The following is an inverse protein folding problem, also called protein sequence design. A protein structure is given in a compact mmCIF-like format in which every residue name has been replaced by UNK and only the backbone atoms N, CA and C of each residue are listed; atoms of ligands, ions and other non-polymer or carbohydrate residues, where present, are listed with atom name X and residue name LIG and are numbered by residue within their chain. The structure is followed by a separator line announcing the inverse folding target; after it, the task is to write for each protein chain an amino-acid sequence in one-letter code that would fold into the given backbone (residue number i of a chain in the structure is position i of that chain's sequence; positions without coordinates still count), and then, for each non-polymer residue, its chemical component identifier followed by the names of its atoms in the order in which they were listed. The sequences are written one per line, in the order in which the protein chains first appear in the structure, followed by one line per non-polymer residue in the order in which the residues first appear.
data_IF_077239768290
#
_entry.id   IF_077239768290
#
_cell.length_a   1.000
_cell.length_b   1.000
_cell.length_c   1.000
_cell.angle_alpha   90.00
_cell.angle_beta   90.00
_cell.angle_gamma   90.00
#
_symmetry.space_group_name_H-M   'P 1'
#
loop_
_entity.id
_entity.type
_entity.pdbx_description
1 polymer ?
#
# COMPACT_ATOMS: atom_id res chain seq x y z
N UNK A 1 -10.14 37.04 -36.66
CA UNK A 1 -10.89 36.08 -35.78
C UNK A 1 -10.85 37.52 -34.73
N UNK A 2 -12.04 37.14 -33.80
CA UNK A 2 -12.52 38.41 -32.86
C UNK A 2 -11.68 38.51 -31.91
N UNK A 3 -10.80 39.04 -31.25
CA UNK A 3 -9.95 39.59 -30.17
C UNK A 3 -10.41 38.77 -28.81
N UNK A 4 -12.01 38.74 -28.75
CA UNK A 4 -12.63 37.99 -27.83
C UNK A 4 -12.37 36.44 -27.70
N UNK A 5 -12.34 36.00 -29.17
CA UNK A 5 -12.33 34.42 -29.11
C UNK A 5 -10.82 33.66 -29.17
N UNK A 6 -9.80 34.93 -29.25
CA UNK A 6 -7.87 34.48 -28.72
C UNK A 6 -8.16 35.05 -27.74
N UNK A 7 -8.75 35.90 -26.78
CA UNK A 7 -8.51 35.64 -25.34
C UNK A 7 -9.10 34.54 -24.71
N UNK A 8 -10.49 34.39 -25.10
CA UNK A 8 -11.15 33.18 -24.52
C UNK A 8 -10.13 31.83 -24.48
N UNK A 9 -9.56 31.75 -26.31
CA UNK A 9 -8.68 30.34 -26.23
C UNK A 9 -7.41 30.29 -25.16
N UNK A 10 -6.96 31.26 -25.03
CA UNK A 10 -5.64 32.04 -24.44
C UNK A 10 -6.05 31.88 -23.32
N UNK A 11 -7.16 31.93 -22.18
CA UNK A 11 -7.68 31.52 -20.87
C UNK A 11 -7.87 30.66 -20.71
N UNK A 12 -8.57 29.36 -21.84
CA UNK A 12 -8.80 28.05 -21.44
C UNK A 12 -7.28 27.61 -21.94
N UNK A 13 -6.30 27.74 -22.20
CA UNK A 13 -4.97 27.24 -22.40
C UNK A 13 -4.54 27.31 -21.05
N UNK A 14 -4.31 28.78 -20.57
CA UNK A 14 -4.02 28.91 -19.29
C UNK A 14 -4.27 28.21 -18.26
N UNK A 15 -5.38 28.20 -18.07
CA UNK A 15 -6.56 27.42 -17.29
C UNK A 15 -6.43 25.56 -17.25
N UNK A 16 -5.86 25.02 -18.70
CA UNK A 16 -5.28 23.93 -18.78
C UNK A 16 -3.82 23.52 -17.99
N UNK A 17 -3.28 24.48 -18.42
CA UNK A 17 -1.86 24.24 -17.96
C UNK A 17 -1.81 24.37 -16.69
N UNK A 18 -2.20 25.28 -15.53
CA UNK A 18 -2.26 25.66 -14.21
C UNK A 18 -2.94 23.97 -13.33
N UNK A 19 -4.12 23.13 -14.24
CA UNK A 19 -4.43 22.30 -13.67
C UNK A 19 -3.78 20.96 -13.87
N UNK A 20 -2.44 21.04 -14.80
CA UNK A 20 -1.84 20.00 -15.44
C UNK A 20 -0.62 20.38 -14.62
N UNK A 21 -0.04 21.54 -14.36
CA UNK A 21 1.06 21.85 -13.14
C UNK A 21 0.59 21.97 -11.94
N UNK A 22 -0.29 21.76 -11.74
CA UNK A 22 -1.09 21.67 -10.00
C UNK A 22 -1.00 19.87 -9.87
N UNK A 23 -1.43 19.04 -11.10
CA UNK A 23 -1.31 17.71 -10.75
C UNK A 23 -0.26 16.81 -10.75
N UNK A 24 0.77 17.54 -11.57
CA UNK A 24 2.15 17.46 -11.60
C UNK A 24 2.67 17.68 -10.54
N UNK A 25 2.50 18.33 -9.66
CA UNK A 25 3.39 18.93 -8.51
C UNK A 25 2.95 18.52 -7.35
N UNK A 26 1.38 17.58 -7.09
CA UNK A 26 0.81 17.19 -6.31
C UNK A 26 1.41 15.55 -6.17
N UNK A 27 1.85 14.94 -7.41
CA UNK A 27 2.12 14.24 -7.99
C UNK A 27 3.75 13.82 -7.37
N UNK A 28 4.49 15.13 -7.21
CA UNK A 28 6.36 14.97 -6.70
C UNK A 28 5.79 15.41 -5.85
N UNK A 29 5.39 15.82 -4.95
CA UNK A 29 4.89 15.99 -3.79
C UNK A 29 4.76 14.75 -2.88
N UNK A 30 3.65 13.67 -3.65
CA UNK A 30 3.18 12.79 -3.20
C UNK A 30 4.41 11.27 -3.00
N UNK A 31 5.10 11.25 -4.45
CA UNK A 31 6.39 10.67 -4.12
C UNK A 31 7.41 11.05 -3.48
N UNK A 32 8.01 12.14 -3.30
CA UNK A 32 9.35 12.71 -2.31
C UNK A 32 8.65 12.27 -0.91
N UNK A 33 7.12 12.53 -0.79
CA UNK A 33 6.61 12.32 0.66
C UNK A 33 6.76 10.84 0.87
N UNK A 34 6.07 9.80 -0.24
CA UNK A 34 5.99 9.06 0.33
C UNK A 34 7.59 7.72 0.15
N UNK A 35 8.63 8.52 -0.68
CA UNK A 35 10.17 7.84 -0.52
C UNK A 35 10.66 8.16 0.77
N UNK A 36 10.15 9.99 1.36
CA UNK A 36 11.02 9.86 2.66
C UNK A 36 10.21 8.84 3.90
N UNK A 37 8.96 8.71 3.66
CA UNK A 37 8.26 8.20 4.93
C UNK A 37 8.61 6.87 4.67
N UNK A 38 8.84 5.88 3.48
CA UNK A 38 9.08 4.77 3.17
C UNK A 38 10.53 4.63 4.55
N UNK A 39 11.69 5.45 3.61
CA UNK A 39 13.19 5.42 4.61
C UNK A 39 13.16 5.70 6.12
N UNK A 40 12.06 6.76 6.14
CA UNK A 40 11.86 6.49 7.59
C UNK A 40 11.62 5.54 8.47
N UNK A 41 10.19 5.45 8.29
CA UNK A 41 8.96 4.70 8.42
C UNK A 41 9.12 3.18 8.27
N UNK A 42 10.02 2.59 7.58
CA UNK A 42 9.79 1.47 6.63
C UNK A 42 10.59 0.38 7.94
N UNK A 43 12.15 0.71 8.67
CA UNK A 43 12.57 0.31 9.27
C UNK A 43 11.93 -0.32 10.76
N UNK A 44 10.83 0.78 11.15
CA UNK A 44 10.04 0.71 12.77
C UNK A 44 8.44 -0.28 12.03
N UNK A 45 8.06 0.05 10.92
CA UNK A 45 7.24 -0.58 10.29
C UNK A 45 7.33 -1.89 10.46
N UNK A 46 8.76 -2.39 9.51
CA UNK A 46 9.05 -3.75 9.54
C UNK A 46 9.32 -4.47 10.98
N UNK A 47 9.94 -4.02 12.29
CA UNK A 47 9.80 -4.31 13.32
C UNK A 47 8.31 -4.88 13.94
N UNK A 48 7.57 -3.70 13.80
CA UNK A 48 6.42 -3.80 14.30
C UNK A 48 5.22 -5.28 13.71
N UNK A 49 5.83 -5.37 11.89
CA UNK A 49 5.39 -6.37 11.12
C UNK A 49 5.82 -7.82 11.92
N UNK A 50 7.16 -7.88 12.06
CA UNK A 50 7.58 -9.10 12.93
C UNK A 50 6.96 -9.08 13.73
N UNK A 51 7.14 -8.38 15.22
CA UNK A 51 6.36 -8.56 16.40
C UNK A 51 4.82 -9.10 16.05
N UNK A 52 4.06 -8.19 14.77
CA UNK A 52 2.74 -8.53 14.92
C UNK A 52 2.57 -9.98 14.08
N UNK A 53 3.76 -10.43 13.36
CA UNK A 53 3.80 -11.99 12.50
C UNK A 53 3.86 -12.71 13.99
N UNK A 54 4.94 -12.79 14.52
CA UNK A 54 4.94 -13.71 15.91
C UNK A 54 3.27 -13.96 16.53
N UNK A 55 2.80 -12.66 17.31
CA UNK A 55 1.60 -12.35 17.88
C UNK A 55 0.25 -13.10 17.22
N UNK A 56 0.76 -12.73 16.08
CA UNK A 56 -0.97 -13.65 14.64
C UNK A 56 -0.65 -14.93 14.99
N UNK A 57 0.58 -14.89 14.88
CA UNK A 57 0.58 -16.86 14.57
C UNK A 57 0.76 -17.82 16.27
N UNK A 58 1.04 -17.32 17.04
CA UNK A 58 0.99 -17.79 18.43
C UNK A 58 0.49 -17.54 19.43
N UNK A 59 -0.22 -16.17 19.31
CA UNK A 59 -1.57 -15.93 20.42
C UNK A 59 -2.87 -15.34 19.42
N UNK A 60 -2.57 -15.25 18.97
CA UNK A 60 -4.18 -14.70 18.14
C UNK A 60 -5.25 -15.77 17.42
N UNK A 61 -4.03 -16.37 16.33
CA UNK A 61 -4.80 -17.78 15.98
C UNK A 61 -5.45 -18.81 16.77
N UNK A 62 -4.05 -18.99 17.89
CA UNK A 62 -4.55 -19.87 18.70
C UNK A 62 -6.10 -19.29 19.46
N UNK A 63 -5.89 -18.54 19.71
CA UNK A 63 -7.16 -17.51 20.50
C UNK A 63 -8.48 -17.82 19.39
N UNK A 64 -8.11 -17.55 18.50
CA UNK A 64 -9.74 -17.74 17.35
C UNK A 64 -10.01 -19.08 17.32
N UNK A 65 -9.86 -20.14 18.09
CA UNK A 65 -10.43 -21.60 18.08
C UNK A 65 -11.54 -21.27 19.62
N UNK A 66 -11.04 -20.47 20.59
CA UNK A 66 -12.46 -20.66 21.61
C UNK A 66 -13.34 -19.86 21.00
N UNK A 67 -14.89 -20.03 21.41
CA UNK A 67 -15.63 -19.42 21.05
C UNK A 67 -15.24 -18.00 22.08
N UNK A 68 -15.22 -17.76 23.28
CA UNK A 68 -15.08 -17.05 24.23
C UNK A 68 -14.26 -16.03 23.77
N UNK A 69 -13.04 -16.29 22.53
CA UNK A 69 -11.78 -15.44 22.69
C UNK A 69 -11.35 -14.52 21.32
N UNK A 70 -13.45 -15.27 20.66
CA UNK A 70 -12.86 -14.94 18.87
C UNK A 70 -13.04 -13.67 19.04
N UNK A 71 -13.63 -12.89 19.33
CA UNK A 71 -14.46 -11.25 19.60
C UNK A 71 -12.48 -10.41 19.93
N UNK A 72 -12.04 -10.82 21.16
CA UNK A 72 -10.82 -10.23 20.78
C UNK A 72 -10.03 -10.81 19.74
N UNK A 73 -9.98 -11.88 19.42
CA UNK A 73 -8.73 -12.35 18.22
C UNK A 73 -9.31 -11.78 16.54
N UNK A 74 -10.59 -11.50 16.53
CA UNK A 74 -11.16 -10.45 15.21
C UNK A 74 -10.84 -9.51 15.23
N UNK A 75 -10.79 -8.71 16.40
CA UNK A 75 -9.87 -7.33 16.68
C UNK A 75 -8.78 -7.00 16.31
N UNK A 76 -7.94 -7.88 16.85
CA UNK A 76 -6.20 -8.30 17.08
C UNK A 76 -5.97 -8.22 15.89
N UNK A 77 -6.76 -9.14 14.81
CA UNK A 77 -6.14 -9.60 13.37
C UNK A 77 -6.34 -9.22 12.52
N UNK A 78 -7.55 -7.55 12.59
CA UNK A 78 -8.24 -6.77 12.17
C UNK A 78 -6.79 -5.59 11.91
N UNK A 79 -6.50 -5.12 13.09
CA UNK A 79 -5.57 -4.29 13.33
C UNK A 79 -4.52 -4.54 13.00
N UNK A 80 -3.79 -6.24 13.46
CA UNK A 80 -2.49 -6.52 12.77
C UNK A 80 -2.39 -6.58 10.95
N UNK A 81 -3.53 -6.58 10.11
CA UNK A 81 -4.12 -6.44 8.68
C UNK A 81 -3.46 -4.87 8.44
N UNK A 82 -3.86 -3.88 9.04
CA UNK A 82 -3.13 -2.72 8.28
C UNK A 82 -1.28 -2.58 8.81
N UNK A 83 -1.37 -3.03 9.76
CA UNK A 83 0.30 -2.65 10.05
C UNK A 83 0.87 -3.74 8.68
N UNK A 84 0.27 -4.92 8.33
CA UNK A 84 1.19 -5.62 7.41
C UNK A 84 0.31 -4.86 6.13
N UNK A 85 -0.17 -4.34 5.95
CA UNK A 85 -0.59 -4.00 4.64
C UNK A 85 0.49 -2.32 4.59
N UNK A 86 0.65 -1.67 5.16
CA UNK A 86 1.42 -0.47 5.10
C UNK A 86 2.23 -0.75 4.91
N UNK A 87 3.34 -1.67 6.09
CA UNK A 87 4.56 -2.19 5.81
C UNK A 87 4.79 -2.83 4.05
N UNK A 88 3.66 -3.77 3.65
CA UNK A 88 3.48 -3.88 1.77
C UNK A 88 3.60 -2.74 1.42
N UNK A 89 2.49 -1.89 1.25
CA UNK A 89 2.78 -1.21 0.43
C UNK A 89 3.64 0.21 0.84
N UNK A 90 4.20 0.27 1.67
CA UNK A 90 5.50 1.54 1.86
C UNK A 90 6.61 0.37 0.86
N UNK A 91 7.03 -0.70 1.39
CA UNK A 91 7.89 -1.80 1.03
C UNK A 91 8.01 -1.84 -0.59
N UNK A 92 6.67 -2.55 -1.41
CA UNK A 92 6.33 -2.66 -2.45
C UNK A 92 6.60 -0.92 -3.24
N UNK A 93 6.16 0.32 -2.78
CA UNK A 93 6.78 1.44 -3.06
C UNK A 93 7.77 1.60 -3.48
N UNK A 94 9.00 1.13 -2.29
CA UNK A 94 10.60 1.52 -2.21
C UNK A 94 11.02 0.59 -3.30
N UNK A 95 10.56 -0.75 -3.64
CA UNK A 95 10.85 -1.32 -4.15
C UNK A 95 11.04 -1.04 -6.18
N UNK A 96 9.57 -0.23 -6.50
CA UNK A 96 8.90 -0.14 -7.77
C UNK A 96 10.00 0.90 -7.90
N UNK A 97 9.97 1.96 -7.11
CA UNK A 97 10.69 3.55 -7.00
C UNK A 97 12.18 2.88 -7.67
N UNK A 98 12.74 1.95 -6.80
CA UNK A 98 14.22 1.72 -6.90
C UNK A 98 14.61 0.81 -8.16
N UNK A 99 13.79 -0.06 -8.70
CA UNK A 99 14.13 -0.69 -9.23
C UNK A 99 13.78 -0.44 -10.83
N UNK A 100 12.40 0.44 -10.84
CA UNK A 100 11.49 0.49 -12.44
C UNK A 100 11.55 1.91 -12.64
N UNK A 101 11.79 3.05 -11.24
CA UNK A 101 11.83 4.14 -11.52
C UNK A 101 10.18 4.73 -11.03
N UNK A 102 10.30 6.32 -11.53
CA UNK A 102 9.55 7.11 -11.21
C UNK A 102 7.89 7.15 -12.43
N UNK A 103 8.40 6.57 -13.51
CA UNK A 103 7.42 5.99 -14.56
C UNK A 103 6.18 4.88 -14.36
N UNK A 104 6.88 3.77 -13.75
CA UNK A 104 6.29 2.66 -12.88
C UNK A 104 5.34 3.08 -11.99
N UNK A 105 6.26 3.99 -10.71
CA UNK A 105 5.38 4.28 -9.58
C UNK A 105 4.10 4.98 -10.04
N UNK A 106 4.37 6.15 -10.95
CA UNK A 106 2.92 6.50 -11.64
C UNK A 106 1.96 5.74 -12.06
N UNK A 107 2.42 4.68 -12.96
CA UNK A 107 1.90 4.43 -13.46
C UNK A 107 1.00 3.26 -12.55
N UNK A 108 1.38 2.38 -11.78
CA UNK A 108 0.93 2.03 -10.58
C UNK A 108 -0.05 2.66 -9.39
N UNK A 109 0.41 3.56 -9.23
CA UNK A 109 -0.75 4.78 -8.81
C UNK A 109 -1.69 4.71 -9.56
N UNK A 110 -1.75 5.38 -10.76
CA UNK A 110 -3.01 5.37 -11.64
C UNK A 110 -3.94 4.23 -11.75
N UNK A 111 -3.18 3.01 -11.31
CA UNK A 111 -4.21 2.41 -12.38
C UNK A 111 -5.58 1.03 -10.94
N UNK A 112 -4.58 1.28 -9.41
CA UNK A 112 -5.56 1.23 -8.89
C UNK A 112 -4.95 1.80 -7.06
N UNK A 113 -4.18 2.48 -7.02
CA UNK A 113 -3.17 3.13 -5.62
C UNK A 113 -2.16 1.69 -5.56
N UNK A 114 -2.88 0.73 -5.47
CA UNK A 114 -2.36 -1.04 -4.94
C UNK A 114 -1.85 -1.10 -5.99
N UNK A 115 -1.71 -0.61 -7.39
CA UNK A 115 -0.75 -1.58 -8.33
C UNK A 115 1.25 -1.40 -8.49
N UNK A 116 1.43 -0.26 -7.11
CA UNK A 116 3.09 -0.53 -6.54
C UNK A 116 3.15 -1.74 -6.34
N UNK A 117 2.78 -2.46 -5.28
CA UNK A 117 2.69 -3.96 -4.64
C UNK A 117 3.00 -5.15 -6.02
N UNK A 118 1.85 -5.16 -7.01
CA UNK A 118 2.02 -6.08 -8.02
C UNK A 118 3.17 -5.99 -8.74
N UNK A 119 3.36 -4.37 -9.63
CA UNK A 119 5.08 -3.85 -9.93
C UNK A 119 5.82 -4.21 -9.37
N UNK A 120 6.33 -3.99 -7.91
CA UNK A 120 7.67 -4.51 -7.08
C UNK A 120 7.09 -5.76 -6.79
N UNK A 121 5.99 -6.74 -6.87
CA UNK A 121 6.25 -8.33 -7.04
C UNK A 121 7.18 -8.78 -8.72
N UNK A 122 6.26 -8.12 -9.70
CA UNK A 122 7.03 -8.45 -11.27
C UNK A 122 8.54 -8.05 -11.14
N UNK A 123 8.97 -7.27 -10.71
CA UNK A 123 10.46 -6.45 -10.69
C UNK A 123 11.31 -7.71 -10.11
N UNK A 124 11.05 -7.84 -8.73
CA UNK A 124 11.71 -8.38 -7.87
C UNK A 124 12.06 -10.09 -8.61
N UNK A 125 10.99 -10.49 -8.81
CA UNK A 125 10.65 -11.50 -9.73
C UNK A 125 11.98 -11.49 -11.07
N UNK A 126 11.85 -10.77 -11.66
CA UNK A 126 12.74 -10.42 -12.96
C UNK A 126 14.34 -10.25 -12.72
N UNK A 127 14.58 -9.60 -11.97
CA UNK A 127 15.87 -9.01 -11.15
C UNK A 127 16.15 -10.73 -10.08
N UNK A 128 15.82 -11.14 -10.32
CA UNK A 128 16.36 -12.61 -9.37
C UNK A 128 16.10 -12.64 -8.02
N UNK A 129 15.30 -11.09 -7.13
CA UNK A 129 15.19 -10.42 -5.98
C UNK A 129 14.32 -11.61 -4.72
N UNK A 130 14.47 -12.67 -4.87
CA UNK A 130 13.68 -13.61 -4.28
C UNK A 130 13.89 -13.29 -2.54
N UNK A 131 14.57 -13.09 -1.99
CA UNK A 131 13.63 -12.60 -0.33
C UNK A 131 13.04 -11.82 -0.59
N UNK A 132 13.08 -10.52 -1.39
CA UNK A 132 12.31 -9.63 -1.26
C UNK A 132 11.05 -10.46 -1.98
N UNK A 133 11.27 -10.67 -2.82
CA UNK A 133 10.15 -11.35 -3.73
C UNK A 133 8.89 -12.25 -2.45
N UNK A 134 9.47 -13.06 -1.71
CA UNK A 134 8.64 -14.19 -0.70
C UNK A 134 8.41 -12.68 0.84
N UNK A 135 9.41 -11.68 1.09
CA UNK A 135 8.86 -11.13 2.02
C UNK A 135 7.43 -10.28 1.86
N UNK A 136 7.43 -9.54 0.08
CA UNK A 136 6.07 -9.08 -0.39
C UNK A 136 4.82 -10.17 -0.35
N UNK A 137 4.86 -11.38 -0.90
CA UNK A 137 3.99 -12.35 -0.78
C UNK A 137 3.84 -12.62 0.92
N UNK A 138 4.25 -12.92 1.59
CA UNK A 138 3.92 -12.81 3.15
C UNK A 138 3.41 -11.96 3.43
N UNK A 139 3.76 -10.58 3.28
CA UNK A 139 3.27 -9.90 3.59
C UNK A 139 1.28 -9.29 3.24
N UNK A 140 1.90 -9.54 1.97
CA UNK A 140 0.29 -10.05 1.14
C UNK A 140 -0.49 -10.57 1.72
N UNK A 141 -0.11 -12.12 1.88
CA UNK A 141 -0.93 -12.91 2.89
C UNK A 141 -0.99 -12.66 3.89
N UNK A 142 -0.52 -12.08 4.49
CA UNK A 142 -0.48 -11.66 6.06
C UNK A 142 -1.33 -10.79 5.93
N UNK A 143 -1.65 -9.66 4.91
CA UNK A 143 -2.56 -8.53 5.36
C UNK A 143 -3.71 -8.92 4.85
N UNK A 144 -3.93 -9.95 3.98
CA UNK A 144 -5.13 -10.15 3.00
C UNK A 144 -6.00 -11.49 3.78
N UNK A 145 -5.08 -12.38 4.50
CA UNK A 145 -5.41 -13.59 5.36
C UNK A 145 -5.99 -12.86 6.90
N UNK A 146 -5.21 -11.74 7.36
CA UNK A 146 -5.51 -11.18 8.84
C UNK A 146 -6.90 -10.65 8.32
N UNK A 147 -7.45 -10.10 7.46
CA UNK A 147 -8.20 -8.90 7.43
C UNK A 147 -9.76 -10.04 7.12
N UNK A 148 -9.56 -11.41 6.06
CA UNK A 148 -10.29 -12.03 5.91
C UNK A 148 -11.04 -13.14 7.13
N UNK A 149 -9.73 -13.39 8.07
CA UNK A 149 -9.67 -14.26 9.29
C UNK A 149 -10.45 -13.21 9.98
N UNK A 150 -10.28 -11.90 10.39
CA UNK A 150 -11.28 -10.81 11.23
C UNK A 150 -12.57 -11.10 10.87
N UNK A 151 -12.59 -10.72 9.56
CA UNK A 151 -14.69 -11.05 8.82
C UNK A 151 -14.93 -12.02 9.52
N UNK A 152 -14.81 -13.19 8.65
CA UNK A 152 -15.03 -14.37 9.11
C UNK A 152 -15.25 -14.84 11.05
N UNK A 153 -14.60 -14.31 11.61
CA UNK A 153 -15.26 -14.10 13.04
C UNK A 153 -15.77 -13.39 13.55
N UNK A 154 -15.96 -12.48 13.16
CA UNK A 154 -17.00 -11.49 13.25
C UNK A 154 -18.58 -12.40 12.46
N UNK A 155 -18.47 -12.99 12.10
CA UNK A 155 -19.96 -13.57 11.46
C UNK A 155 -20.41 -14.58 11.90
N UNK A 156 -19.24 -15.69 12.83
CA UNK A 156 -19.59 -16.51 13.95
C UNK A 156 -19.87 -16.09 14.99
N UNK A 157 -20.34 -14.90 15.58
CA UNK A 157 -20.09 -14.59 16.83
C UNK A 157 -21.82 -13.83 16.75
N UNK A 158 -22.37 -13.67 15.43
CA UNK A 158 -23.38 -13.35 15.49
C UNK A 158 -24.36 -14.38 15.26
N UNK A 159 -24.28 -15.43 15.18
CA UNK A 159 -24.84 -17.26 15.06
C UNK A 159 -24.74 -17.64 16.23
#
# INVERSE_FOLDING_TARGET
MNAKDVLAKLGGLLLVGAIVALGVTAVVIFIRGSAWASSNLLPWLSVLARIAFVLVVFVFLPLAIPRVTRAFSSIALFVASYVFGATLWMYGFLLTLLICGVGAVIFGLIIVGIGVVPIAMIATLLEGMWRQLIDLILLAVMTFGCRVGAMSLVGTLEE
#
